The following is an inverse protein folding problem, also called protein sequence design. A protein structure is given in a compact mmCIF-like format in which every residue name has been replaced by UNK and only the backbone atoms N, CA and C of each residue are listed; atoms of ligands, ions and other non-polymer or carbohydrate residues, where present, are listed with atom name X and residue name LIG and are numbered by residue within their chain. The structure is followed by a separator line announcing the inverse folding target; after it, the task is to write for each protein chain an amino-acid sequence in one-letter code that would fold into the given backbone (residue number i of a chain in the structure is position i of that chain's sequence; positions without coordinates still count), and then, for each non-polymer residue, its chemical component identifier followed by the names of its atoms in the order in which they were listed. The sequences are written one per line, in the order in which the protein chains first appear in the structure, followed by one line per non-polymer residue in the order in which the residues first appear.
data_IF_145385067913
#
_entry.id   IF_145385067913
#
_cell.length_a   1.000
_cell.length_b   1.000
_cell.length_c   1.000
_cell.angle_alpha   90.00
_cell.angle_beta   90.00
_cell.angle_gamma   90.00
#
_symmetry.space_group_name_H-M   'P 1'
#
loop_
_entity.id
_entity.type
_entity.pdbx_description
1 polymer ?
#
# COMPACT_ATOMS: atom_id res chain seq x y z
N UNK A 1 6.26 -17.83 -17.20
CA UNK A 1 6.95 -16.83 -16.98
C UNK A 1 7.69 -15.15 -17.13
N UNK A 2 8.04 -15.48 -18.36
CA UNK A 2 8.86 -14.04 -19.03
C UNK A 2 8.30 -12.63 -18.95
N UNK A 3 6.55 -12.92 -19.35
CA UNK A 3 5.35 -11.95 -18.98
C UNK A 3 5.30 -11.62 -17.87
N UNK A 4 5.57 -12.02 -16.43
CA UNK A 4 5.52 -11.52 -15.28
C UNK A 4 6.76 -10.29 -15.43
N UNK A 5 7.55 -10.91 -15.43
CA UNK A 5 8.78 -9.58 -15.19
C UNK A 5 8.84 -8.35 -16.49
N UNK A 6 8.09 -8.26 -17.67
CA UNK A 6 7.67 -7.02 -18.49
C UNK A 6 6.66 -6.52 -17.84
N UNK A 7 5.59 -7.04 -17.19
CA UNK A 7 4.10 -6.51 -16.45
C UNK A 7 5.03 -5.84 -15.37
N UNK A 8 6.01 -6.27 -14.19
CA UNK A 8 6.49 -5.90 -13.31
C UNK A 8 6.97 -4.03 -13.40
N UNK A 9 8.13 -4.51 -14.48
CA UNK A 9 8.92 -3.39 -14.98
C UNK A 9 7.94 -2.14 -15.63
N UNK A 10 6.93 -2.24 -16.40
CA UNK A 10 5.95 -1.70 -17.01
C UNK A 10 5.19 -0.75 -16.11
N UNK A 11 5.21 -1.72 -15.02
CA UNK A 11 4.12 -1.20 -13.96
C UNK A 11 4.73 -0.63 -12.55
N UNK A 12 6.12 -0.52 -12.49
CA UNK A 12 7.18 -0.21 -11.20
C UNK A 12 6.80 0.69 -10.86
N UNK A 13 6.89 1.88 -11.32
CA UNK A 13 6.56 3.19 -10.90
C UNK A 13 4.81 3.50 -10.21
N UNK A 14 3.50 3.06 -11.06
CA UNK A 14 2.59 2.79 -9.98
C UNK A 14 2.49 1.83 -8.90
N UNK A 15 3.39 0.68 -8.84
CA UNK A 15 4.10 0.08 -7.59
C UNK A 15 4.48 0.78 -6.54
N UNK A 16 5.57 1.56 -6.50
CA UNK A 16 6.16 2.58 -6.05
C UNK A 16 5.38 3.73 -5.18
N UNK A 17 4.73 4.14 -6.36
CA UNK A 17 3.67 4.94 -5.84
C UNK A 17 2.63 4.17 -5.47
N UNK A 18 2.11 3.45 -4.89
CA UNK A 18 0.85 2.88 -4.52
C UNK A 18 1.98 2.26 -2.81
N UNK A 19 2.69 1.52 -2.64
CA UNK A 19 3.39 1.60 -1.60
C UNK A 19 3.77 2.92 -1.10
N UNK A 20 4.54 3.71 -1.56
CA UNK A 20 4.96 4.41 -0.91
C UNK A 20 3.62 5.62 -0.43
N UNK A 21 2.78 5.54 -1.15
CA UNK A 21 1.04 6.00 -0.67
C UNK A 21 0.71 5.03 0.63
N UNK A 22 0.75 4.08 1.07
CA UNK A 22 0.47 3.04 2.03
C UNK A 22 1.29 3.46 3.19
N UNK A 23 2.35 3.17 2.72
CA UNK A 23 3.34 3.46 4.21
C UNK A 23 3.91 4.97 4.43
N UNK A 24 2.80 6.18 3.93
CA UNK A 24 3.05 7.45 4.90
C UNK A 24 1.82 7.38 5.65
N UNK A 25 0.83 6.45 5.75
CA UNK A 25 -0.28 6.38 6.46
C UNK A 25 0.72 5.72 7.99
N UNK A 26 0.88 6.25 9.16
CA UNK A 26 0.97 5.64 10.40
C UNK A 26 -0.09 4.85 11.33
N UNK A 27 0.03 3.80 10.73
CA UNK A 27 -0.61 2.08 11.08
C UNK A 27 -0.38 1.37 12.24
N UNK A 28 0.01 2.04 13.26
CA UNK A 28 0.32 1.56 14.66
C UNK A 28 -0.77 0.50 15.30
N UNK A 29 -0.49 -0.69 15.31
CA UNK A 29 -2.04 -1.54 16.05
C UNK A 29 -1.54 -1.61 17.52
N UNK A 30 -0.61 -1.30 17.99
CA UNK A 30 -0.29 -1.00 19.62
C UNK A 30 -0.28 -0.27 20.12
N UNK A 31 -0.40 1.42 19.11
CA UNK A 31 -0.89 2.27 20.07
C UNK A 31 -2.41 3.14 19.89
N UNK A 32 -3.16 2.92 20.60
CA UNK A 32 -4.81 3.36 20.75
C UNK A 32 -4.77 4.75 19.76
N UNK A 33 -3.97 5.47 19.69
CA UNK A 33 -3.85 6.87 19.33
C UNK A 33 -3.97 6.72 17.37
N UNK A 34 -3.52 5.65 17.11
CA UNK A 34 -3.41 5.67 15.73
C UNK A 34 -4.51 4.91 15.00
N UNK A 35 -5.82 4.44 15.98
CA UNK A 35 -6.71 3.38 15.63
C UNK A 35 -7.30 4.30 14.12
N UNK A 36 -7.10 5.74 13.87
CA UNK A 36 -8.19 5.81 12.98
C UNK A 36 -7.24 6.15 11.61
N UNK A 37 -5.75 5.36 11.63
CA UNK A 37 -4.91 5.32 10.79
C UNK A 37 -5.04 4.25 10.34
N UNK A 38 -5.48 3.25 10.97
CA UNK A 38 -5.04 1.70 10.66
C UNK A 38 -6.44 1.36 9.96
N UNK A 39 -7.43 1.98 10.13
CA UNK A 39 -8.66 2.13 9.70
C UNK A 39 -8.59 2.90 8.13
N UNK A 40 -7.55 3.60 7.96
CA UNK A 40 -7.43 4.35 7.08
C UNK A 40 -6.36 3.46 6.08
N UNK A 41 -5.79 2.81 6.19
CA UNK A 41 -4.72 1.65 5.88
C UNK A 41 -5.46 0.72 5.17
N UNK A 42 -6.57 0.54 6.28
CA UNK A 42 -7.47 -0.74 5.36
C UNK A 42 -8.53 -0.36 4.34
N UNK A 43 -8.74 1.08 4.41
CA UNK A 43 -9.32 1.25 3.16
C UNK A 43 -8.61 1.31 1.95
N UNK A 44 -7.48 2.22 2.08
CA UNK A 44 -6.53 2.02 0.97
C UNK A 44 -5.88 0.69 -0.31
N UNK A 45 -6.30 -0.18 0.73
CA UNK A 45 -5.99 -2.00 0.18
C UNK A 45 -6.79 -2.75 -0.06
N UNK A 46 -8.10 -1.71 0.67
CA UNK A 46 -9.21 -2.86 0.09
C UNK A 46 -9.35 -3.14 -1.55
N UNK A 47 -9.70 -3.99 -1.63
CA UNK A 47 -9.98 -4.23 -3.36
C UNK A 47 -11.77 -4.26 -3.54
N UNK A 48 -12.27 -3.42 -4.58
CA UNK A 48 -13.64 -3.28 -4.97
C UNK A 48 -14.42 -5.48 -5.19
#
# INVERSE_FOLDING_TARGET
MNNIKAYIEQHKDRFLDELLHLLRVPSISADPEYKQDVLKASEIIKAD
#
